data_IF_762129727190
#
_entry.id   IF_762129727190
#
_cell.length_a   1.000
_cell.length_b   1.000
_cell.length_c   1.000
_cell.angle_alpha   90.00
_cell.angle_beta   90.00
_cell.angle_gamma   90.00
#
_symmetry.space_group_name_H-M   'P 1'
#
loop_
_entity.id
_entity.type
_entity.pdbx_description
1 polymer ?
#
# COMPACT_ATOMS: atom_id res chain seq x y z
N UNK A 1 -6.78 15.85 4.75
CA UNK A 1 -5.39 14.40 5.66
C UNK A 1 -5.80 13.47 5.39
N UNK A 2 -4.33 12.54 6.42
CA UNK A 2 -4.10 11.44 6.01
C UNK A 2 -4.14 10.98 7.62
N UNK A 3 -5.07 9.26 7.66
CA UNK A 3 -4.94 8.81 8.92
C UNK A 3 -3.80 7.98 8.75
N UNK A 4 -3.66 7.57 9.92
CA UNK A 4 -2.34 6.85 10.20
C UNK A 4 -3.19 5.95 11.47
N UNK A 5 -3.07 4.34 10.79
CA UNK A 5 -3.11 3.70 12.28
C UNK A 5 -2.12 3.00 12.00
N UNK A 6 -1.31 3.17 13.54
CA UNK A 6 0.15 2.80 13.78
C UNK A 6 0.00 1.50 14.53
N UNK A 7 1.19 0.10 14.12
CA UNK A 7 0.87 -0.96 14.66
C UNK A 7 1.58 -0.98 16.01
N UNK A 8 1.26 -0.09 17.22
CA UNK A 8 1.40 0.10 18.37
C UNK A 8 0.10 0.23 19.16
N UNK A 9 -0.27 -0.62 20.05
CA UNK A 9 -0.75 -1.07 20.88
C UNK A 9 -1.23 -0.36 22.37
N UNK A 10 -2.12 0.16 22.87
CA UNK A 10 -2.33 1.37 23.78
C UNK A 10 -3.22 0.65 25.14
N UNK A 11 -2.28 1.11 26.25
CA UNK A 11 -1.98 2.05 26.23
C UNK A 11 -0.18 1.75 26.94
N UNK A 12 -0.38 0.54 26.78
CA UNK A 12 1.33 -0.34 26.84
C UNK A 12 2.04 0.08 26.06
N UNK A 13 1.76 0.60 24.59
CA UNK A 13 2.77 0.84 23.50
C UNK A 13 3.76 -0.41 23.25
N UNK A 14 3.16 -1.46 23.52
CA UNK A 14 3.58 -2.62 22.52
C UNK A 14 3.26 -2.86 20.92
N UNK A 15 4.34 -3.22 20.07
CA UNK A 15 4.32 -3.86 18.76
C UNK A 15 3.26 -4.76 18.82
N UNK A 16 2.36 -4.70 17.46
CA UNK A 16 1.38 -5.26 16.97
C UNK A 16 1.71 -6.08 16.36
N UNK A 17 1.08 -7.42 16.35
CA UNK A 17 1.65 -8.33 15.94
C UNK A 17 0.42 -9.15 14.43
N UNK A 18 0.65 -9.84 13.96
CA UNK A 18 2.25 -10.26 13.03
C UNK A 18 2.05 -9.09 12.73
N UNK A 19 4.30 -9.29 11.84
CA UNK A 19 4.27 -7.82 11.42
C UNK A 19 3.93 -7.58 10.33
N UNK A 20 3.10 -8.94 8.95
CA UNK A 20 2.44 -8.27 7.67
C UNK A 20 0.84 -8.24 8.31
N UNK A 21 0.59 -7.74 9.46
CA UNK A 21 -0.72 -7.26 9.53
C UNK A 21 -1.81 -5.90 8.30
N UNK A 22 -0.76 -5.10 8.25
CA UNK A 22 -0.94 -4.24 7.67
C UNK A 22 -1.46 -4.26 6.31
N UNK A 23 -0.86 -5.11 5.47
CA UNK A 23 -0.78 -5.98 4.34
C UNK A 23 -1.98 -6.55 4.15
N UNK A 24 -1.98 -7.76 4.94
CA UNK A 24 -3.13 -8.44 5.17
C UNK A 24 -4.52 -8.08 5.45
N UNK A 25 -4.37 -6.68 5.80
CA UNK A 25 -5.89 -5.84 6.79
C UNK A 25 -6.34 -5.35 4.70
N UNK A 26 -5.26 -4.61 4.28
CA UNK A 26 -5.85 -3.93 3.46
C UNK A 26 -5.74 -4.84 2.21
N UNK A 27 -5.68 -5.82 2.02
CA UNK A 27 -6.02 -7.23 1.06
C UNK A 27 -7.22 -7.82 1.11
N UNK A 28 -7.38 -7.83 3.03
CA UNK A 28 -8.46 -8.36 3.41
C UNK A 28 -9.67 -7.28 3.23
N UNK A 29 -9.98 -6.27 3.51
CA UNK A 29 -10.38 -5.00 3.23
C UNK A 29 -11.49 -4.92 1.30
N UNK A 30 -10.18 -5.46 0.49
CA UNK A 30 -10.82 -5.27 -1.08
C UNK A 30 -9.70 -4.09 -1.45
N UNK A 31 -8.72 -3.15 -0.50
CA UNK A 31 -7.93 -2.15 -1.45
C UNK A 31 -6.86 -2.36 -1.82
N UNK A 32 -6.66 -3.38 -1.98
CA UNK A 32 -5.63 -4.31 -2.64
C UNK A 32 -5.94 -5.24 -4.32
N UNK A 33 -5.02 -5.38 -4.94
CA UNK A 33 -4.95 -5.96 -6.27
C UNK A 33 -3.89 -6.70 -6.96
N UNK A 34 -3.97 -8.00 -7.84
CA UNK A 34 -2.61 -8.53 -7.97
C UNK A 34 -2.62 -8.15 -9.76
N UNK A 35 -1.23 -7.51 -9.68
CA UNK A 35 -1.09 -7.01 -11.23
C UNK A 35 -0.20 -7.90 -11.78
N UNK A 36 0.20 -7.89 -13.21
CA UNK A 36 0.57 -8.89 -14.17
C UNK A 36 2.12 -9.71 -13.92
N UNK A 37 2.68 -8.75 -12.93
CA UNK A 37 3.98 -9.44 -12.36
C UNK A 37 3.74 -9.85 -11.12
N UNK A 38 2.74 -10.58 -10.95
CA UNK A 38 2.42 -10.93 -9.26
C UNK A 38 2.61 -9.83 -8.04
N UNK A 39 2.59 -8.87 -8.43
CA UNK A 39 3.25 -7.69 -7.64
C UNK A 39 1.75 -7.17 -6.58
N UNK A 40 1.58 -6.98 -5.59
CA UNK A 40 0.38 -6.22 -5.19
C UNK A 40 0.32 -4.59 -5.42
N UNK A 41 -0.91 -4.62 -5.97
CA UNK A 41 -0.70 -2.87 -5.98
C UNK A 41 -2.43 -2.59 -4.75
N UNK A 42 -2.31 -1.23 -4.54
CA UNK A 42 -2.86 -1.16 -3.80
C UNK A 42 -3.94 -0.01 -4.40
N UNK A 43 -4.87 0.55 -3.67
CA UNK A 43 -6.39 1.14 -4.30
C UNK A 43 -5.27 3.18 -4.09
N UNK A 44 -5.57 3.96 -4.86
CA UNK A 44 -5.42 5.19 -4.52
C UNK A 44 -5.76 5.78 -3.39
N UNK A 45 -4.81 5.72 -2.45
CA UNK A 45 -4.89 6.84 -1.42
C UNK A 45 -5.03 5.70 0.22
N UNK A 46 -4.48 4.32 -0.20
CA UNK A 46 -4.02 3.71 0.93
C UNK A 46 -2.39 3.32 0.91
N UNK A 47 -1.91 3.29 1.49
CA UNK A 47 -0.58 1.86 1.63
C UNK A 47 0.04 1.54 2.83
N UNK A 48 0.19 0.32 3.17
CA UNK A 48 1.36 -0.06 4.24
C UNK A 48 2.08 0.92 4.40
N UNK A 49 2.77 0.84 5.73
CA UNK A 49 4.00 1.36 5.98
C UNK A 49 5.08 1.07 7.41
N UNK A 50 6.17 1.53 7.69
CA UNK A 50 6.85 1.15 8.61
C UNK A 50 7.04 2.62 9.38
N UNK A 51 6.38 2.79 10.55
CA UNK A 51 5.96 3.68 11.04
C UNK A 51 7.39 3.05 12.55
N UNK A 52 8.33 3.38 13.13
CA UNK A 52 8.91 3.10 14.40
C UNK A 52 9.42 1.70 14.58
N UNK A 53 9.38 1.15 13.04
CA UNK A 53 9.76 -0.74 13.19
C UNK A 53 8.61 -1.40 13.16
N UNK A 54 7.71 -0.48 13.67
CA UNK A 54 6.25 -1.12 13.69
C UNK A 54 5.27 -0.97 11.96
N UNK A 55 4.75 -2.11 11.89
CA UNK A 55 4.10 -2.14 10.52
C UNK A 55 2.81 -1.03 10.74
N UNK A 56 2.16 -0.21 10.20
CA UNK A 56 1.16 0.70 9.92
C UNK A 56 0.26 0.73 8.80
N UNK A 57 -0.42 1.08 8.90
CA UNK A 57 -1.85 1.61 7.55
C UNK A 57 -1.56 3.34 7.80
N UNK A 58 -1.33 3.59 6.45
CA UNK A 58 -1.57 5.11 6.59
C UNK A 58 -2.60 5.45 5.26
N UNK A 59 -4.02 6.37 4.86
CA UNK A 59 -5.09 6.20 4.23
C UNK A 59 -5.31 7.42 4.57
N UNK A 60 -6.01 7.85 3.12
CA UNK A 60 -6.45 9.36 2.87
C UNK A 60 -7.65 9.30 3.44
N UNK A 61 -8.30 10.64 4.35
CA UNK A 61 -9.72 10.52 4.57
C UNK A 61 -10.69 10.61 3.97
N UNK A 62 -10.29 10.87 2.37
CA UNK A 62 -11.13 10.97 1.25
C UNK A 62 -11.42 9.96 0.95
N UNK A 63 -11.02 8.70 1.35
CA UNK A 63 -11.60 6.92 1.03
C UNK A 63 -12.86 7.34 2.06
N UNK A 64 -13.43 7.63 2.57
CA UNK A 64 -14.81 7.65 3.29
C UNK A 64 -15.78 7.95 2.61
N UNK A 65 -15.48 8.34 1.14
CA UNK A 65 -16.38 8.55 0.37
C UNK A 65 -16.32 7.90 -0.78
N UNK A 66 -14.64 7.35 -1.12
CA UNK A 66 -14.71 6.76 -2.50
C UNK A 66 -14.73 4.80 -1.97
N UNK A 67 -14.23 4.28 -0.71
CA UNK A 67 -14.69 3.26 -0.26
C UNK A 67 -15.34 3.25 1.30
N UNK A 68 -16.46 3.54 1.70
CA UNK A 68 -17.05 3.83 2.58
C UNK A 68 -16.66 2.16 3.46
N UNK A 69 -16.78 1.27 2.89
CA UNK A 69 -17.06 -0.09 4.04
C UNK A 69 -15.81 0.08 4.28
N UNK A 70 -14.85 -0.55 3.49
CA UNK A 70 -13.05 -0.81 3.62
C UNK A 70 -12.90 0.23 5.19
N UNK A 71 -13.27 2.10 4.78
CA UNK A 71 -12.70 3.11 5.33
C UNK A 71 -13.35 2.62 7.27
N UNK A 72 -14.33 2.14 6.78
CA UNK A 72 -15.15 1.83 8.31
C UNK A 72 -14.56 0.86 9.06
N UNK A 73 -14.05 -0.24 8.28
CA UNK A 73 -13.24 -1.67 8.70
C UNK A 73 -12.26 -1.54 9.94
N UNK A 74 -10.98 -0.53 8.38
CA UNK A 74 -10.18 -0.47 8.88
C UNK A 74 -9.50 0.47 9.96
N UNK A 75 -11.02 1.61 10.70
CA UNK A 75 -11.24 2.32 11.65
C UNK A 75 -11.86 1.32 12.52
N UNK A 76 -12.30 0.52 12.18
CA UNK A 76 -12.95 -0.63 13.68
C UNK A 76 -12.02 -1.70 14.00
N UNK A 77 -11.53 -2.31 12.98
CA UNK A 77 -9.94 -3.11 13.09
C UNK A 77 -9.37 -2.34 14.26
N UNK A 78 -8.59 -1.00 13.87
CA UNK A 78 -7.21 -0.16 14.76
C UNK A 78 -8.10 -0.02 16.33
N UNK A 79 -9.65 0.04 16.07
CA UNK A 79 -10.03 0.54 17.84
C UNK A 79 -10.59 -0.54 18.48
N UNK A 80 -10.29 -2.23 17.54
CA UNK A 80 -11.04 -2.92 18.47
C UNK A 80 -9.53 -3.90 18.96
N UNK A 81 -8.74 -3.52 18.64
CA UNK A 81 -7.47 -3.95 18.94
C UNK A 81 -6.24 -3.08 19.70
N UNK A 82 -6.88 -1.88 20.10
CA UNK A 82 -6.32 -0.69 20.60
C UNK A 82 -5.19 0.16 19.83
N UNK A 83 -5.26 -0.34 19.04
CA UNK A 83 -4.56 0.57 18.54
C UNK A 83 -4.42 1.86 18.54
N UNK A 84 -3.20 2.72 18.07
CA UNK A 84 -2.96 4.05 17.95
C UNK A 84 -3.38 4.65 16.60
N UNK A 85 -4.15 5.24 16.95
CA UNK A 85 -4.91 6.56 15.47
C UNK A 85 -4.74 8.18 15.68
N UNK A 86 -3.80 8.29 14.44
CA UNK A 86 -4.05 9.94 14.50
C UNK A 86 -4.03 10.54 13.42
N UNK A 87 -4.16 11.70 13.17
CA UNK A 87 -4.18 12.41 12.05
C UNK A 87 -2.81 13.34 11.24
N UNK A 88 -2.44 13.25 10.53
CA UNK A 88 -1.55 14.14 9.67
C UNK A 88 -1.55 15.03 8.03
N UNK A 89 -1.20 15.68 7.92
CA UNK A 89 -0.55 16.43 7.54
C UNK A 89 -0.11 15.70 6.19
N UNK A 90 -0.50 15.65 5.25
CA UNK A 90 0.47 15.25 3.64
C UNK A 90 -0.92 14.66 2.37
N UNK A 91 -0.28 14.20 1.47
CA UNK A 91 -0.82 13.20 0.48
C UNK A 91 0.08 11.99 0.22
N UNK A 92 -0.65 10.87 0.00
CA UNK A 92 -0.12 9.41 -0.74
C UNK A 92 0.32 9.63 -2.14
N UNK A 93 1.79 9.88 -2.20
CA UNK A 93 1.78 10.18 -3.79
C UNK A 93 2.25 8.77 -4.41
N UNK A 94 1.31 8.27 -5.48
CA UNK A 94 1.06 7.31 -6.49
C UNK A 94 2.44 7.16 -6.84
N UNK A 95 3.33 6.55 -6.96
CA UNK A 95 4.49 5.97 -7.49
C UNK A 95 4.20 5.48 -9.47
N UNK A 96 3.92 6.54 -10.50
CA UNK A 96 3.63 5.80 -11.16
C UNK A 96 4.95 5.01 -11.86
N UNK A 97 4.63 3.93 -11.56
CA UNK A 97 5.68 2.28 -11.86
C UNK A 97 5.07 1.64 -13.01
N UNK A 98 5.00 2.51 -14.03
CA UNK A 98 4.93 2.57 -15.38
C UNK A 98 5.35 3.61 -16.23
N UNK A 99 6.80 3.72 -16.25
CA UNK A 99 7.75 4.22 -17.49
C UNK A 99 8.56 3.18 -17.56
N UNK A 100 8.41 2.35 -19.02
CA UNK A 100 9.24 2.72 -19.81
C UNK A 100 10.35 1.68 -20.15
N UNK A 101 10.55 0.25 -20.17
CA UNK A 101 10.92 -0.67 -21.00
C UNK A 101 11.05 -0.64 -22.56
N UNK A 102 10.69 0.11 -22.96
CA UNK A 102 10.59 0.31 -24.68
C UNK A 102 11.93 0.30 -25.01
N UNK A 103 12.69 -0.70 -24.65
CA UNK A 103 14.30 -1.30 -25.48
C UNK A 103 13.60 -1.53 -27.02
N UNK A 104 14.45 -0.04 -27.66
CA UNK A 104 13.96 -0.51 -29.15
C UNK A 104 15.25 -0.92 -29.15
N UNK A 105 15.81 -2.22 -29.56
CA UNK A 105 16.92 -2.97 -30.36
C UNK A 105 16.56 -3.25 -31.74
N UNK A 106 16.31 -2.80 -32.66
CA UNK A 106 16.28 -2.95 -33.94
C UNK A 106 17.70 -2.76 -34.09
N UNK A 107 18.28 -3.68 -34.61
CA UNK A 107 19.93 -3.78 -35.43
C UNK A 107 20.03 -5.35 -36.37
N UNK A 108 20.00 -4.73 -37.65
CA UNK A 108 20.07 -5.73 -38.17
C UNK A 108 21.20 -6.28 -38.30
N UNK A 109 21.26 -7.68 -38.79
CA UNK A 109 22.93 -8.08 -39.17
C UNK A 109 22.00 -9.25 -40.68
N UNK A 110 21.59 -8.82 -41.89
CA UNK A 110 22.04 -9.40 -42.69
C UNK A 110 23.84 -9.72 -42.88
N UNK A 111 24.53 -10.54 -43.24
CA UNK A 111 25.80 -10.71 -43.87
C UNK A 111 25.96 -11.64 -43.70
N UNK A 112 27.08 -12.52 -45.07
CA UNK A 112 26.30 -12.42 -46.75
C UNK A 112 26.35 -14.45 -46.69
N UNK A 113 25.50 -14.18 -48.16
CA UNK A 113 26.25 -15.73 -49.21
C UNK A 113 27.20 -15.27 -49.55
N UNK A 114 28.33 -16.30 -49.36
CA UNK A 114 29.77 -16.55 -50.13
C UNK A 114 29.92 -17.68 -50.58
N UNK A 115 30.01 -17.68 -51.61
CA UNK A 115 30.79 -18.85 -52.62
C UNK A 115 30.52 -20.67 -52.39
#
# INVERSE_FOLDING_TARGET
MLIVIEGVVMPDRRKFRPSDWAEMLIEGVGLAHFGPNHKVHYEDGVEPATIEGCASIIFAEAMEQSHPEAYAELLHFATKNNLNIFMKEGAISHGKDEKNHHRRTGSGRDLPKGN
#
